data_IF_378516700850
#
_entry.id   IF_378516700850
#
_cell.length_a   1.000
_cell.length_b   1.000
_cell.length_c   1.000
_cell.angle_alpha   90.00
_cell.angle_beta   90.00
_cell.angle_gamma   90.00
#
_symmetry.space_group_name_H-M   'P 1'
#
loop_
_entity.id
_entity.type
_entity.pdbx_description
1 polymer ?
#
# COMPACT_ATOMS: atom_id res chain seq x y z
N UNK A 1 2.58 40.86 8.41
CA UNK A 1 1.26 39.09 8.90
C UNK A 1 0.31 38.69 8.07
N UNK A 2 1.29 37.43 7.17
CA UNK A 2 0.39 36.47 6.62
C UNK A 2 0.26 35.13 7.27
N UNK A 3 -0.78 34.64 7.87
CA UNK A 3 -1.57 33.69 8.39
C UNK A 3 -1.09 32.43 7.49
N UNK A 4 0.03 31.97 7.79
CA UNK A 4 -0.20 30.37 7.54
C UNK A 4 -0.95 29.86 7.95
N UNK A 5 -1.54 28.25 7.10
CA UNK A 5 -3.10 27.70 7.75
C UNK A 5 -2.13 26.76 8.81
N UNK A 6 -3.03 26.68 9.44
CA UNK A 6 -2.53 25.65 10.73
C UNK A 6 -2.71 24.55 10.26
N UNK A 7 -1.71 23.44 9.70
CA UNK A 7 -1.32 22.38 9.60
C UNK A 7 -2.08 21.46 10.73
N UNK A 8 -3.47 20.87 11.14
CA UNK A 8 -4.09 20.25 12.33
C UNK A 8 -3.40 19.02 12.21
N UNK A 9 -2.41 18.52 13.13
CA UNK A 9 -2.20 17.05 13.17
C UNK A 9 -3.13 16.04 12.98
N UNK A 10 -3.76 15.16 12.18
CA UNK A 10 -5.13 14.44 12.21
C UNK A 10 -4.93 13.37 13.24
N UNK A 11 -5.44 13.90 14.50
CA UNK A 11 -5.02 13.08 15.39
C UNK A 11 -5.98 11.61 15.32
N UNK A 12 -6.33 9.80 15.22
CA UNK A 12 -6.56 9.32 15.70
C UNK A 12 -8.13 9.52 15.85
N UNK A 13 -8.97 9.68 14.24
CA UNK A 13 -10.21 9.51 13.83
C UNK A 13 -10.10 8.37 13.03
N UNK A 14 -10.99 7.17 13.15
CA UNK A 14 -11.33 6.47 11.96
C UNK A 14 -12.21 7.53 11.39
N UNK A 15 -12.17 8.29 10.47
CA UNK A 15 -12.57 9.10 9.91
C UNK A 15 -12.82 8.50 8.31
N UNK A 16 -13.18 6.90 8.16
CA UNK A 16 -13.62 6.21 7.23
C UNK A 16 -15.26 6.72 6.89
N UNK A 17 -15.47 7.42 5.85
CA UNK A 17 -16.99 7.59 5.53
C UNK A 17 -17.67 6.43 6.12
N UNK A 18 -18.94 6.77 6.56
CA UNK A 18 -19.72 5.26 7.00
C UNK A 18 -21.29 5.87 5.82
N UNK A 19 -21.10 5.25 4.92
CA UNK A 19 -22.54 5.53 3.65
C UNK A 19 -23.36 4.28 3.96
N UNK A 20 -24.71 4.37 4.14
CA UNK A 20 -25.69 3.72 4.27
C UNK A 20 -25.79 2.96 3.21
N UNK A 21 -26.40 1.79 3.70
CA UNK A 21 -26.27 0.43 2.42
C UNK A 21 -27.30 1.06 1.05
N UNK A 22 -28.67 1.40 1.97
CA UNK A 22 -29.89 2.09 1.08
C UNK A 22 -29.11 2.66 -0.37
N UNK A 23 -28.30 3.86 0.20
CA UNK A 23 -27.72 5.27 -0.33
C UNK A 23 -27.00 4.63 -1.18
N UNK A 24 -25.86 3.87 -0.92
CA UNK A 24 -24.82 3.05 -2.26
C UNK A 24 -25.65 2.43 -3.02
N UNK A 25 -26.75 1.66 -2.97
CA UNK A 25 -27.37 1.16 -3.81
C UNK A 25 -28.30 1.97 -5.00
N UNK A 26 -28.85 3.11 -4.35
CA UNK A 26 -29.46 4.43 -5.37
C UNK A 26 -28.17 4.85 -5.75
N UNK A 27 -27.17 5.02 -5.47
CA UNK A 27 -25.92 5.82 -5.92
C UNK A 27 -25.37 4.62 -6.83
N UNK A 28 -25.31 3.59 -6.86
CA UNK A 28 -25.16 2.21 -7.82
C UNK A 28 -26.29 2.37 -8.83
N UNK A 29 -27.16 2.60 -8.50
CA UNK A 29 -28.59 2.33 -9.59
C UNK A 29 -28.41 3.29 -10.34
N UNK A 30 -28.32 4.71 -9.88
CA UNK A 30 -27.98 5.68 -10.66
C UNK A 30 -27.04 5.68 -11.63
N UNK A 31 -25.61 5.14 -11.55
CA UNK A 31 -24.85 5.21 -11.73
C UNK A 31 -24.81 4.48 -13.50
N UNK A 32 -26.00 3.05 -13.08
CA UNK A 32 -26.44 2.18 -14.32
C UNK A 32 -27.95 2.81 -14.92
N UNK A 33 -28.24 3.89 -14.53
CA UNK A 33 -29.86 4.04 -15.03
C UNK A 33 -29.92 4.54 -16.42
N UNK A 34 -28.61 4.49 -17.52
CA UNK A 34 -28.23 4.32 -19.00
C UNK A 34 -29.55 2.73 -19.04
N UNK A 35 -29.03 1.59 -18.58
CA UNK A 35 -29.40 0.36 -18.80
C UNK A 35 -31.33 0.66 -18.42
N UNK A 36 -31.75 1.05 -18.03
CA UNK A 36 -33.37 1.16 -17.67
C UNK A 36 -33.95 0.81 -18.99
N UNK A 37 -34.16 1.02 -20.20
CA UNK A 37 -34.64 0.89 -21.26
C UNK A 37 -33.85 0.32 -21.95
N UNK A 38 -33.00 -0.87 -21.80
CA UNK A 38 -32.11 -1.58 -22.29
C UNK A 38 -32.60 -3.24 -22.26
N UNK A 39 -33.00 -3.99 -23.34
CA UNK A 39 -33.96 -5.33 -23.28
C UNK A 39 -32.59 -6.33 -22.81
N UNK A 40 -31.48 -6.00 -23.33
CA UNK A 40 -30.02 -7.06 -22.25
C UNK A 40 -29.09 -5.65 -21.83
N UNK A 41 -29.29 -6.29 -20.63
CA UNK A 41 -28.73 -5.44 -19.63
C UNK A 41 -26.91 -6.26 -18.88
N UNK A 42 -26.31 -5.46 -18.41
CA UNK A 42 -25.10 -6.06 -17.54
C UNK A 42 -25.48 -6.47 -16.48
N UNK A 43 -24.30 -7.74 -15.81
CA UNK A 43 -24.55 -7.89 -14.06
C UNK A 43 -24.64 -6.90 -13.36
N UNK A 44 -24.21 -5.95 -13.58
CA UNK A 44 -24.31 -5.01 -12.73
C UNK A 44 -25.73 -4.31 -12.23
N UNK A 45 -26.80 -4.23 -12.85
CA UNK A 45 -28.00 -4.11 -12.41
C UNK A 45 -28.35 -5.49 -11.62
N UNK A 46 -27.61 -6.43 -11.35
CA UNK A 46 -28.12 -7.51 -10.69
C UNK A 46 -28.25 -7.33 -9.47
N UNK A 47 -28.01 -8.39 -8.34
CA UNK A 47 -28.17 -8.55 -7.05
C UNK A 47 -26.50 -9.00 -6.46
N UNK A 48 -25.98 -10.12 -7.72
CA UNK A 48 -24.58 -10.11 -7.44
C UNK A 48 -23.62 -8.61 -7.71
N UNK A 49 -24.03 -8.46 -9.05
CA UNK A 49 -23.28 -6.81 -9.31
C UNK A 49 -23.40 -6.13 -8.46
N UNK A 50 -24.76 -5.54 -7.86
CA UNK A 50 -25.58 -4.51 -6.87
C UNK A 50 -24.22 -4.75 -5.67
N UNK A 51 -24.41 -6.36 -4.98
CA UNK A 51 -23.16 -6.65 -4.02
C UNK A 51 -22.39 -6.32 -4.12
N UNK A 52 -21.71 -6.66 -5.12
CA UNK A 52 -20.18 -5.96 -5.46
C UNK A 52 -19.62 -4.98 -5.46
N UNK A 53 -20.32 -3.90 -6.16
CA UNK A 53 -20.08 -2.54 -6.82
C UNK A 53 -20.45 -1.72 -5.12
N UNK A 54 -21.21 -2.19 -4.51
CA UNK A 54 -21.65 -1.90 -3.14
C UNK A 54 -21.03 -1.97 -1.54
N UNK A 55 -19.83 -3.20 -1.96
CA UNK A 55 -18.81 -3.58 -1.06
C UNK A 55 -20.39 -4.54 -0.23
N UNK A 56 -21.37 -5.25 -0.41
CA UNK A 56 -22.23 -5.44 0.71
C UNK A 56 -22.53 -7.15 0.04
N UNK A 57 -22.34 -7.93 1.73
CA UNK A 57 -22.73 -9.19 1.61
C UNK A 57 -24.41 -9.22 1.06
N UNK A 58 -24.36 -10.58 -0.20
CA UNK A 58 -25.78 -10.64 -0.92
C UNK A 58 -27.01 -10.58 -0.06
N UNK A 59 -27.10 -10.95 1.47
CA UNK A 59 -28.34 -11.03 1.92
C UNK A 59 -28.63 -9.43 2.48
N UNK A 60 -27.82 -8.41 2.64
CA UNK A 60 -27.65 -7.24 3.15
C UNK A 60 -28.25 -6.59 2.12
N UNK A 61 -28.27 -6.63 0.48
CA UNK A 61 -28.94 -6.17 -0.36
C UNK A 61 -30.16 -6.99 -0.83
N UNK A 62 -30.26 -8.09 -0.57
CA UNK A 62 -31.54 -8.40 -0.61
C UNK A 62 -32.39 -8.09 0.56
N UNK A 63 -32.33 -7.39 1.89
CA UNK A 63 -32.91 -6.57 2.86
C UNK A 63 -33.09 -5.21 2.25
N UNK A 64 -32.28 -4.48 1.72
CA UNK A 64 -32.09 -3.24 1.00
C UNK A 64 -32.91 -2.85 0.26
N UNK A 65 -33.20 -4.02 -0.76
CA UNK A 65 -33.79 -3.86 -1.41
C UNK A 65 -35.09 -4.19 -1.58
N UNK A 66 -35.96 -4.69 -0.58
CA UNK A 66 -37.41 -4.91 -0.10
C UNK A 66 -37.83 -3.81 0.30
N UNK A 67 -36.99 -3.03 1.40
CA UNK A 67 -36.98 -1.77 1.49
C UNK A 67 -37.38 -0.71 0.68
N UNK A 68 -36.29 -0.38 0.17
CA UNK A 68 -36.55 0.34 -1.10
C UNK A 68 -37.57 0.04 -2.09
N UNK A 69 -38.23 -0.95 -2.87
CA UNK A 69 -39.13 -1.50 -3.06
C UNK A 69 -40.52 -1.27 -2.92
N UNK A 70 -40.69 -1.19 -1.18
CA UNK A 70 -41.53 -0.70 -0.74
C UNK A 70 -41.97 0.60 -0.76
N UNK A 71 -40.80 1.17 -0.66
CA UNK A 71 -40.61 2.83 -0.64
C UNK A 71 -41.14 3.53 -2.19
N UNK A 72 -41.23 2.57 -3.42
CA UNK A 72 -41.51 2.72 -4.70
C UNK A 72 -40.71 3.23 -5.64
N UNK A 73 -39.32 3.18 -4.71
CA UNK A 73 -37.64 3.72 -4.99
C UNK A 73 -37.19 2.95 -6.22
N UNK A 74 -37.60 1.54 -6.14
CA UNK A 74 -36.74 1.29 -7.31
C UNK A 74 -38.06 0.17 -8.01
N UNK A 75 -37.49 -0.56 -8.99
CA UNK A 75 -38.75 -1.55 -9.72
C UNK A 75 -37.61 -2.86 -10.03
N UNK A 76 -38.09 -4.08 -9.96
CA UNK A 76 -37.69 -5.05 -10.02
C UNK A 76 -38.38 -5.96 -11.22
N UNK A 77 -37.62 -6.23 -12.60
CA UNK A 77 -37.43 -6.96 -13.73
C UNK A 77 -36.69 -8.60 -13.85
N UNK A 78 -37.27 -9.28 -14.63
CA UNK A 78 -36.23 -10.18 -15.16
C UNK A 78 -36.28 -9.73 -16.34
N UNK A 79 -34.72 -9.78 -17.01
CA UNK A 79 -33.78 -9.52 -18.40
C UNK A 79 -32.65 -10.30 -18.16
N UNK A 80 -32.76 -10.76 -19.70
CA UNK A 80 -31.42 -11.44 -19.92
C UNK A 80 -30.36 -10.42 -19.51
N UNK A 81 -29.03 -11.26 -19.50
CA UNK A 81 -28.13 -10.60 -18.95
C UNK A 81 -26.90 -11.04 -19.51
N UNK A 82 -25.90 -9.89 -20.44
CA UNK A 82 -24.97 -10.13 -20.96
C UNK A 82 -24.11 -10.76 -20.69
N UNK A 83 -23.80 -12.04 -21.52
CA UNK A 83 -23.12 -13.14 -21.36
C UNK A 83 -23.68 -14.49 -20.45
N UNK A 84 -24.53 -14.38 -20.30
CA UNK A 84 -25.51 -15.19 -19.68
C UNK A 84 -26.84 -15.90 -20.45
N UNK A 85 -26.92 -17.15 -20.15
CA UNK A 85 -28.06 -17.83 -20.81
C UNK A 85 -29.07 -17.66 -20.45
N UNK A 86 -29.19 -17.56 -19.00
CA UNK A 86 -30.63 -16.82 -17.78
C UNK A 86 -30.84 -15.78 -17.86
N UNK A 87 -31.98 -15.75 -17.85
CA UNK A 87 -32.91 -14.34 -16.97
C UNK A 87 -32.39 -14.36 -15.76
N UNK A 88 -32.31 -13.05 -15.44
CA UNK A 88 -31.66 -12.52 -14.29
C UNK A 88 -32.97 -11.52 -13.23
N UNK A 89 -32.75 -11.76 -12.13
CA UNK A 89 -33.80 -10.52 -11.40
C UNK A 89 -32.97 -9.29 -11.34
N UNK A 90 -33.14 -8.27 -12.03
CA UNK A 90 -32.53 -7.16 -11.82
C UNK A 90 -33.09 -6.15 -11.87
N UNK A 91 -32.37 -4.56 -11.28
CA UNK A 91 -33.41 -3.90 -10.60
C UNK A 91 -32.72 -2.08 -11.26
N UNK A 92 -34.20 -1.40 -11.17
CA UNK A 92 -33.69 -0.06 -11.38
C UNK A 92 -34.27 0.92 -10.55
N UNK A 93 -33.83 2.68 -10.95
CA UNK A 93 -35.09 3.35 -10.09
C UNK A 93 -35.98 3.33 -11.14
N UNK A 94 -37.36 4.09 -10.09
CA UNK A 94 -37.93 4.56 -10.27
C UNK A 94 -37.87 6.19 -10.57
N UNK A 95 -39.24 7.11 -11.41
CA UNK A 95 -38.94 8.14 -11.38
C UNK A 95 -38.90 8.39 -9.87
N UNK A 96 -39.34 8.63 -8.91
CA UNK A 96 -39.43 8.75 -7.54
C UNK A 96 -37.94 8.48 -6.79
N UNK A 97 -37.47 7.16 -7.37
CA UNK A 97 -36.34 7.01 -7.10
C UNK A 97 -35.12 7.78 -7.73
N UNK A 98 -35.15 8.45 -9.29
CA UNK A 98 -34.69 9.50 -9.53
C UNK A 98 -34.43 10.50 -8.76
N UNK A 99 -35.32 11.40 -8.43
CA UNK A 99 -35.25 12.30 -7.22
C UNK A 99 -34.84 12.32 -6.35
N UNK A 100 -34.96 10.97 -5.48
CA UNK A 100 -34.19 10.48 -4.37
C UNK A 100 -32.95 10.84 -4.25
N UNK A 101 -32.55 9.86 -5.91
CA UNK A 101 -30.73 9.59 -5.86
C UNK A 101 -29.97 11.07 -6.03
N UNK A 102 -30.46 11.93 -6.89
CA UNK A 102 -29.99 13.66 -7.05
C UNK A 102 -30.28 14.11 -5.99
N UNK A 103 -30.74 14.20 -4.46
CA UNK A 103 -30.48 14.58 -3.53
C UNK A 103 -29.42 13.90 -2.95
N UNK A 104 -29.63 12.69 -2.58
CA UNK A 104 -28.48 11.62 -2.33
C UNK A 104 -26.87 11.84 -2.89
N UNK A 105 -26.98 11.89 -3.99
CA UNK A 105 -26.14 12.33 -4.75
C UNK A 105 -25.54 13.55 -4.21
N UNK A 106 -26.14 14.91 -3.93
CA UNK A 106 -25.61 15.99 -3.37
C UNK A 106 -25.41 16.19 -2.02
N UNK A 107 -25.63 14.99 -0.92
CA UNK A 107 -25.37 14.85 0.04
C UNK A 107 -23.79 14.14 0.03
N UNK A 108 -23.82 13.32 -0.41
CA UNK A 108 -22.91 11.85 -0.42
C UNK A 108 -21.92 12.89 -1.27
N UNK A 109 -21.92 13.54 -2.50
CA UNK A 109 -20.33 14.37 -2.72
C UNK A 109 -19.90 15.39 -1.99
N UNK A 110 -20.42 15.92 -0.89
CA UNK A 110 -20.21 16.50 0.38
C UNK A 110 -19.19 15.94 1.06
N UNK A 111 -19.27 14.33 0.83
CA UNK A 111 -18.46 13.83 2.09
C UNK A 111 -17.57 13.84 2.79
N UNK A 112 -16.44 13.73 3.35
CA UNK A 112 -15.21 14.18 3.53
C UNK A 112 -14.24 12.78 2.99
N UNK A 113 -13.15 12.86 2.27
CA UNK A 113 -12.48 11.60 2.53
C UNK A 113 -10.87 11.90 2.69
N UNK A 114 -10.06 10.58 3.31
CA UNK A 114 -8.93 10.79 3.13
C UNK A 114 -7.78 10.51 1.73
N UNK A 115 -6.95 11.66 1.37
CA UNK A 115 -6.30 11.27 0.34
C UNK A 115 -5.06 11.58 0.75
N UNK A 116 -4.07 10.54 0.26
CA UNK A 116 -2.70 10.97 0.22
C UNK A 116 -2.38 11.66 -0.62
N UNK A 117 -1.42 12.92 -0.88
CA UNK A 117 -1.85 13.65 -2.22
C UNK A 117 -0.24 13.15 -2.70
N UNK A 118 0.34 13.77 -3.71
CA UNK A 118 1.97 13.42 -4.19
C UNK A 118 2.87 13.67 -3.20
N UNK A 119 2.87 14.59 -2.37
CA UNK A 119 4.02 14.88 -1.18
C UNK A 119 3.80 13.58 0.18
N UNK A 120 3.18 12.84 0.01
CA UNK A 120 3.02 11.83 1.26
C UNK A 120 2.02 12.64 2.37
N UNK A 121 1.30 13.87 2.47
CA UNK A 121 0.33 14.68 3.25
C UNK A 121 -0.51 14.07 2.59
N UNK A 122 -1.46 13.68 4.25
CA UNK A 122 -2.92 13.53 3.89
C UNK A 122 -3.56 14.47 3.78
N UNK A 123 -4.79 14.59 3.07
CA UNK A 123 -5.52 15.77 3.19
C UNK A 123 -6.82 15.10 3.17
N UNK A 124 -7.45 15.78 4.23
CA UNK A 124 -9.21 15.93 4.25
C UNK A 124 -9.51 16.34 3.70
N UNK A 125 -10.87 15.83 2.20
CA UNK A 125 -11.29 16.58 1.60
C UNK A 125 -12.78 15.87 0.90
N UNK A 126 -13.44 16.65 -0.02
CA UNK A 126 -14.87 16.21 -0.32
C UNK A 126 -14.53 14.75 -1.63
N UNK A 127 -15.70 14.24 -1.30
CA UNK A 127 -15.88 12.86 -2.25
C UNK A 127 -15.85 13.18 -3.82
N UNK A 128 -16.38 14.57 -4.04
CA UNK A 128 -16.65 15.04 -5.62
C UNK A 128 -15.23 15.55 -6.01
N UNK A 129 -14.61 15.68 -5.01
CA UNK A 129 -12.93 16.57 -5.53
C UNK A 129 -12.20 15.37 -5.72
N UNK A 130 -12.27 13.83 -4.78
CA UNK A 130 -11.36 13.28 -5.31
C UNK A 130 -10.81 12.62 -6.32
N UNK A 131 -12.16 12.60 -6.67
CA UNK A 131 -11.84 12.03 -8.34
C UNK A 131 -10.93 12.67 -9.09
N UNK A 132 -11.29 13.84 -9.05
CA UNK A 132 -10.31 14.77 -9.82
C UNK A 132 -8.61 14.72 -9.40
N UNK A 133 -8.69 15.26 -8.13
CA UNK A 133 -7.51 14.91 -7.18
C UNK A 133 -6.81 13.99 -7.38
N UNK A 134 -7.28 12.37 -7.64
CA UNK A 134 -6.38 11.36 -7.76
C UNK A 134 -6.32 11.03 -9.29
N UNK A 135 -6.91 11.68 -9.72
CA UNK A 135 -6.65 11.74 -11.76
C UNK A 135 -7.09 10.08 -11.66
N UNK A 136 -8.12 9.61 -11.15
CA UNK A 136 -8.35 8.24 -11.36
C UNK A 136 -9.51 8.74 -11.93
N UNK A 137 -10.25 7.52 -13.15
CA UNK A 137 -11.39 8.12 -13.59
C UNK A 137 -12.45 7.07 -13.00
N UNK A 138 -12.43 7.11 -11.46
CA UNK A 138 -13.31 6.82 -10.33
C UNK A 138 -14.66 7.37 -10.12
N UNK A 139 -15.99 6.70 -10.29
CA UNK A 139 -17.11 6.85 -9.59
C UNK A 139 -17.02 7.38 -8.37
N UNK A 140 -18.62 8.52 -8.00
CA UNK A 140 -18.50 8.63 -6.91
C UNK A 140 -18.61 7.54 -5.83
N UNK A 141 -19.59 6.34 -6.50
CA UNK A 141 -19.45 5.25 -5.67
C UNK A 141 -18.39 4.56 -5.15
N UNK A 142 -17.11 4.09 -5.92
CA UNK A 142 -16.29 3.82 -6.16
C UNK A 142 -14.96 4.32 -4.98
N UNK A 143 -15.07 5.90 -5.37
CA UNK A 143 -14.41 6.70 -4.06
C UNK A 143 -15.00 6.55 -2.63
N UNK A 144 -16.43 6.63 -2.60
CA UNK A 144 -16.66 6.69 -0.74
C UNK A 144 -16.71 4.86 -0.74
N UNK A 145 -16.89 3.81 -1.29
CA UNK A 145 -16.31 2.53 -0.94
C UNK A 145 -15.24 2.38 -1.04
N UNK A 146 -13.78 2.80 -1.52
CA UNK A 146 -12.50 2.37 -1.54
C UNK A 146 -12.24 3.32 0.13
N UNK A 147 -12.90 4.82 -0.09
CA UNK A 147 -12.68 5.29 1.25
C UNK A 147 -13.26 4.49 2.48
N UNK A 148 -14.46 4.18 2.81
CA UNK A 148 -15.04 3.20 3.94
C UNK A 148 -13.92 2.24 4.06
N UNK A 149 -13.43 1.50 3.39
CA UNK A 149 -13.25 0.39 3.33
C UNK A 149 -11.57 -0.09 3.51
N UNK A 150 -10.67 1.25 2.91
CA UNK A 150 -9.22 1.77 3.24
C UNK A 150 -8.97 2.58 3.80
N UNK A 151 -9.57 3.61 4.32
CA UNK A 151 -9.67 4.39 5.22
C UNK A 151 -8.92 6.18 3.84
N UNK A 152 -7.85 5.41 3.89
CA UNK A 152 -6.95 6.45 3.12
C UNK A 152 -6.67 6.19 1.52
N UNK A 153 -7.01 7.10 0.35
CA UNK A 153 -6.98 6.82 -0.89
C UNK A 153 -5.45 7.35 -1.37
N UNK A 154 -4.90 6.65 -2.02
CA UNK A 154 -3.53 7.09 -2.24
C UNK A 154 -3.68 7.92 -4.10
N UNK A 155 -2.94 8.71 -3.82
CA UNK A 155 -2.35 9.18 -5.33
C UNK A 155 -1.78 8.16 -6.20
N UNK A 156 -2.19 8.02 -7.68
CA UNK A 156 -1.57 7.11 -8.20
C UNK A 156 -1.74 5.65 -7.98
N UNK A 157 -2.69 5.55 -7.20
CA UNK A 157 -2.54 3.66 -6.88
C UNK A 157 -3.15 3.34 -8.64
N UNK A 158 -2.13 2.69 -8.63
CA UNK A 158 -1.99 1.84 -9.87
C UNK A 158 -3.65 1.04 -10.75
N UNK A 159 -4.04 0.47 -9.83
CA UNK A 159 -5.71 -0.22 -9.79
C UNK A 159 -6.55 1.06 -10.29
N UNK A 160 -6.54 2.01 -10.67
CA UNK A 160 -7.38 3.01 -11.07
C UNK A 160 -7.17 3.57 -11.97
N UNK A 161 -6.00 3.73 -12.59
CA UNK A 161 -5.47 3.70 -13.81
C UNK A 161 -4.84 3.21 -15.08
N UNK A 162 -4.64 1.16 -14.54
CA UNK A 162 -4.29 0.78 -15.65
C UNK A 162 -5.45 -0.21 -15.96
N UNK A 163 -6.44 -0.09 -14.83
CA UNK A 163 -7.85 -1.30 -15.84
C UNK A 163 -8.61 -0.07 -16.30
N UNK A 164 -8.99 1.01 -16.30
CA UNK A 164 -9.45 2.19 -16.08
C UNK A 164 -9.63 2.38 -18.13
N UNK A 165 -8.03 1.64 -18.07
CA UNK A 165 -8.20 1.94 -19.81
C UNK A 165 -8.86 0.71 -20.57
N UNK A 166 -9.58 0.30 -19.91
CA UNK A 166 -9.94 -1.29 -20.78
C UNK A 166 -11.39 -0.82 -21.33
N UNK A 167 -12.14 0.63 -20.67
CA UNK A 167 -13.25 1.08 -21.19
C UNK A 167 -13.13 2.70 -22.49
N UNK A 168 -12.77 1.91 -23.70
CA UNK A 168 -13.17 2.80 -25.05
C UNK A 168 -13.06 4.39 -25.24
N UNK A 169 -12.13 4.80 -24.00
CA UNK A 169 -11.99 6.41 -24.60
C UNK A 169 -9.86 6.26 -24.88
N UNK A 170 -9.72 6.25 -25.83
CA UNK A 170 -8.27 6.26 -26.33
C UNK A 170 -7.82 7.83 -25.52
N UNK A 171 -6.68 8.23 -24.72
CA UNK A 171 -6.47 9.12 -24.22
C UNK A 171 -5.62 10.54 -25.11
N UNK A 172 -6.33 11.70 -25.34
CA UNK A 172 -6.40 12.67 -26.45
C UNK A 172 -4.96 12.98 -26.24
N UNK A 173 -4.46 12.85 -27.39
CA UNK A 173 -2.54 13.20 -27.25
C UNK A 173 -2.86 14.77 -27.03
N UNK A 174 -1.37 14.20 -26.15
CA UNK A 174 -1.44 15.46 -25.03
C UNK A 174 -1.71 15.26 -23.48
N UNK A 175 -2.18 14.25 -23.30
CA UNK A 175 -2.45 13.89 -21.95
C UNK A 175 -0.94 13.46 -21.36
N UNK A 176 -0.52 13.75 -21.05
CA UNK A 176 1.05 13.97 -20.45
C UNK A 176 0.81 12.18 -19.12
N UNK A 177 1.17 11.38 -20.01
CA UNK A 177 1.25 10.26 -19.30
C UNK A 177 0.37 10.05 -18.01
N UNK A 178 -0.71 9.10 -17.84
CA UNK A 178 -1.39 8.33 -17.36
C UNK A 178 -1.26 7.90 -15.71
N UNK A 179 0.49 8.05 -15.55
CA UNK A 179 0.83 7.12 -14.39
C UNK A 179 2.11 7.65 -14.37
N UNK A 180 2.77 8.52 -14.43
CA UNK A 180 3.97 9.09 -14.20
C UNK A 180 4.01 10.15 -12.89
N UNK A 181 2.62 10.32 -12.33
CA UNK A 181 2.26 10.46 -11.12
C UNK A 181 2.38 9.96 -10.16
N UNK A 182 2.31 8.95 -9.66
CA UNK A 182 2.33 8.16 -9.11
C UNK A 182 3.01 7.94 -8.10
N UNK A 183 3.66 9.02 -6.31
CA UNK A 183 4.68 8.66 -5.78
C UNK A 183 4.13 7.99 -4.96
N UNK A 184 4.71 6.98 -5.40
CA UNK A 184 5.78 5.48 -4.31
C UNK A 184 5.26 6.03 -2.94
N UNK A 185 3.96 5.11 -2.19
CA UNK A 185 4.85 5.31 -0.93
C UNK A 185 5.82 4.62 -0.25
N UNK A 186 6.52 4.50 -1.17
CA UNK A 186 8.01 3.66 -1.38
C UNK A 186 8.90 4.87 -1.18
N UNK A 187 9.96 5.25 -0.72
CA UNK A 187 11.17 5.97 -1.59
C UNK A 187 12.22 5.04 -2.07
N UNK A 188 13.04 5.63 -3.03
CA UNK A 188 13.72 4.96 -4.05
C UNK A 188 15.15 4.67 -3.11
N UNK A 189 15.18 5.55 -1.73
CA UNK A 189 16.37 5.14 -0.92
C UNK A 189 15.70 5.73 0.18
N UNK A 190 16.52 4.94 1.68
CA UNK A 190 16.71 4.95 2.69
C UNK A 190 16.61 6.56 3.04
N UNK A 191 16.12 7.34 4.13
CA UNK A 191 16.33 8.52 4.47
C UNK A 191 17.44 9.18 4.54
N UNK A 192 18.30 10.39 3.98
CA UNK A 192 19.32 10.75 4.52
C UNK A 192 19.38 11.23 6.78
N UNK A 193 20.61 10.23 7.01
CA UNK A 193 20.49 10.36 8.33
C UNK A 193 21.94 10.76 8.37
N UNK A 194 22.31 11.17 9.94
CA UNK A 194 23.37 11.71 10.46
C UNK A 194 24.71 10.31 10.40
N UNK A 195 25.87 11.24 10.31
CA UNK A 195 26.92 9.86 10.33
C UNK A 195 26.70 8.86 11.67
N UNK A 196 26.73 7.93 11.08
CA UNK A 196 27.04 6.51 11.88
C UNK A 196 28.31 6.69 12.82
N UNK A 197 28.19 6.76 13.74
CA UNK A 197 29.66 6.30 14.78
C UNK A 197 29.39 5.35 15.21
N UNK A 198 30.47 4.56 15.59
CA UNK A 198 30.74 3.08 15.77
C UNK A 198 29.44 1.96 14.78
N UNK A 199 29.73 0.48 15.56
CA UNK A 199 28.72 -0.11 14.66
C UNK A 199 29.46 -0.90 13.83
N UNK A 200 30.61 -0.59 13.32
CA UNK A 200 31.84 -1.95 12.53
C UNK A 200 31.35 -3.17 12.39
N UNK A 201 30.63 -3.94 14.02
CA UNK A 201 30.44 -4.76 13.69
C UNK A 201 29.10 -5.38 12.91
N UNK A 202 28.56 -4.81 13.21
CA UNK A 202 26.74 -4.95 12.26
C UNK A 202 26.84 -4.41 11.14
N UNK A 203 27.64 -3.06 11.09
CA UNK A 203 28.08 -2.98 9.25
C UNK A 203 28.63 -4.12 8.41
N UNK A 204 29.52 -5.21 9.17
CA UNK A 204 30.23 -5.98 8.85
C UNK A 204 29.19 -7.35 8.66
N UNK A 205 28.14 -7.46 9.40
CA UNK A 205 27.66 -8.49 9.79
C UNK A 205 26.13 -8.00 8.66
N UNK A 206 25.72 -6.67 8.34
CA UNK A 206 25.19 -6.42 6.80
C UNK A 206 25.60 -6.84 5.42
N UNK A 207 27.10 -6.67 5.19
CA UNK A 207 27.91 -6.79 4.52
C UNK A 207 28.18 -8.26 4.17
N UNK A 208 28.26 -8.85 5.03
CA UNK A 208 28.27 -10.57 5.05
C UNK A 208 26.80 -11.21 4.72
N UNK A 209 25.67 -10.88 5.04
CA UNK A 209 24.31 -10.93 4.95
C UNK A 209 24.41 -10.51 3.47
N UNK A 210 24.68 -9.43 2.75
CA UNK A 210 24.35 -9.39 1.28
C UNK A 210 25.56 -10.28 0.45
N UNK A 211 26.53 -10.56 1.31
CA UNK A 211 27.20 -11.63 0.15
C UNK A 211 26.97 -13.00 0.22
N UNK A 212 26.16 -13.48 1.11
CA UNK A 212 25.57 -14.49 1.47
C UNK A 212 24.36 -15.08 0.41
N UNK A 213 23.73 -14.13 -0.10
CA UNK A 213 22.57 -14.26 -1.33
C UNK A 213 21.41 -14.79 -0.24
N UNK A 214 21.19 -14.56 1.47
CA UNK A 214 20.28 -14.76 1.59
C UNK A 214 19.13 -13.75 1.52
N UNK A 215 17.65 -14.78 1.35
CA UNK A 215 16.59 -13.20 1.05
C UNK A 215 16.11 -12.57 1.75
N UNK A 216 16.37 -12.96 3.34
CA UNK A 216 16.12 -11.74 4.54
C UNK A 216 16.79 -11.41 5.36
N UNK A 217 17.05 -10.35 6.00
CA UNK A 217 17.49 -9.71 7.10
C UNK A 217 16.80 -9.17 8.04
N UNK A 218 16.45 -9.82 9.40
CA UNK A 218 15.50 -9.38 10.03
C UNK A 218 16.69 -8.22 11.23
N UNK A 219 16.13 -6.95 11.49
CA UNK A 219 16.87 -6.17 12.63
C UNK A 219 16.12 -5.88 13.06
N UNK A 220 16.52 -6.31 14.72
CA UNK A 220 15.79 -6.33 15.81
C UNK A 220 16.15 -4.95 16.62
N UNK A 221 15.42 -4.20 17.74
CA UNK A 221 16.27 -3.43 18.54
C UNK A 221 15.39 -2.70 18.76
N UNK A 222 15.43 -2.08 20.16
CA UNK A 222 14.69 -0.86 21.06
C UNK A 222 14.08 0.59 20.09
N UNK A 223 13.26 0.70 20.50
CA UNK A 223 13.33 2.14 20.05
C UNK A 223 14.65 3.24 20.22
N UNK A 224 15.33 3.79 19.03
CA UNK A 224 15.87 4.87 19.49
C UNK A 224 17.30 4.19 19.25
N UNK A 225 17.61 3.06 18.90
CA UNK A 225 18.93 2.25 19.31
C UNK A 225 20.14 2.19 17.75
N UNK A 226 18.99 3.38 16.65
CA UNK A 226 19.81 3.69 15.37
C UNK A 226 19.30 2.84 14.03
N UNK A 227 18.71 1.84 14.39
CA UNK A 227 18.52 0.99 13.26
C UNK A 227 18.34 1.63 11.65
N UNK A 228 17.36 2.43 11.15
CA UNK A 228 17.24 3.48 10.43
C UNK A 228 18.25 4.07 9.99
N UNK A 229 19.28 4.52 11.30
CA UNK A 229 20.14 5.21 10.75
C UNK A 229 21.53 4.09 10.08
N UNK A 230 21.97 3.39 10.99
CA UNK A 230 22.36 2.03 10.33
C UNK A 230 22.10 1.39 9.29
N UNK A 231 21.14 1.36 8.51
CA UNK A 231 20.57 0.67 7.43
C UNK A 231 20.94 1.76 6.11
N UNK A 232 20.51 3.24 6.41
CA UNK A 232 20.37 4.33 5.72
C UNK A 232 22.09 4.00 5.47
N UNK A 233 22.86 3.78 6.09
CA UNK A 233 24.44 4.18 5.82
C UNK A 233 24.70 3.27 4.85
N UNK A 234 24.57 1.96 5.76
CA UNK A 234 25.48 0.54 4.90
C UNK A 234 24.87 1.13 3.32
N UNK A 235 22.99 1.05 3.19
CA UNK A 235 22.73 0.82 1.91
C UNK A 235 23.39 2.28 0.97
N UNK A 236 24.20 3.18 2.01
CA UNK A 236 24.59 4.66 0.85
C UNK A 236 26.11 4.17 0.55
N UNK A 237 26.64 3.21 0.95
CA UNK A 237 28.06 2.16 0.43
C UNK A 237 27.33 1.38 -0.26
N UNK A 238 26.53 0.96 -0.16
CA UNK A 238 26.42 -0.27 -1.20
C UNK A 238 25.92 0.28 -2.81
N UNK A 239 24.75 1.15 -2.70
CA UNK A 239 24.21 2.16 -3.65
C UNK A 239 25.74 2.67 -4.47
N UNK A 240 26.57 2.91 -3.53
CA UNK A 240 27.80 3.57 -4.33
C UNK A 240 28.52 2.63 -5.11
N UNK A 241 28.24 1.29 -5.11
CA UNK A 241 29.26 0.25 -5.15
C UNK A 241 28.86 -0.29 -5.98
N UNK A 242 27.68 -0.30 -6.42
CA UNK A 242 26.67 -1.11 -7.31
C UNK A 242 25.82 -0.95 -8.09
N UNK A 243 26.09 -0.44 -9.94
CA UNK A 243 24.75 0.25 -10.64
C UNK A 243 23.87 -0.11 -11.15
N UNK A 244 23.94 -1.35 -10.69
CA UNK A 244 22.58 -2.31 -11.09
C UNK A 244 21.61 -2.81 -10.02
N UNK A 245 21.51 -1.93 -9.15
CA UNK A 245 20.82 -2.64 -7.94
C UNK A 245 19.50 -1.50 -7.64
N UNK A 246 18.35 -2.40 -7.79
CA UNK A 246 16.98 -1.11 -7.40
C UNK A 246 16.83 -1.50 -6.04
N UNK A 247 16.29 -0.69 -5.20
CA UNK A 247 15.79 -0.50 -3.86
C UNK A 247 14.83 0.19 -3.71
N UNK A 248 14.26 -0.31 -3.02
CA UNK A 248 12.60 0.34 -2.31
C UNK A 248 12.94 0.36 -0.58
N UNK A 249 12.59 1.52 -0.54
CA UNK A 249 12.34 1.59 1.17
C UNK A 249 11.07 2.26 1.41
N UNK A 250 10.16 1.34 2.40
CA UNK A 250 8.77 1.66 2.93
C UNK A 250 8.73 1.79 4.29
N UNK A 251 8.38 3.19 4.80
CA UNK A 251 8.42 3.27 6.03
C UNK A 251 7.07 2.62 6.66
N UNK A 252 6.76 1.75 7.25
CA UNK A 252 5.62 1.21 7.63
C UNK A 252 4.61 1.71 8.89
N UNK A 253 3.60 2.37 8.21
CA UNK A 253 2.56 3.18 9.23
C UNK A 253 1.65 1.94 9.75
N UNK A 254 0.72 2.43 11.04
CA UNK A 254 -0.35 1.61 11.61
C UNK A 254 -1.42 1.11 10.65
N UNK A 255 -1.51 2.49 9.95
CA UNK A 255 -3.10 2.13 8.74
C UNK A 255 -2.36 1.67 7.58
N UNK A 256 -1.27 1.42 7.24
CA UNK A 256 -0.76 0.79 5.98
C UNK A 256 -1.21 -0.50 6.40
N UNK A 257 -1.64 -1.21 4.47
CA UNK A 257 -2.50 -2.53 4.21
C UNK A 257 -1.47 -3.47 3.61
N UNK A 258 -1.88 -4.53 3.55
CA UNK A 258 -0.92 -5.37 2.60
C UNK A 258 -0.91 -5.29 1.38
N UNK A 259 -2.22 -5.02 0.79
CA UNK A 259 -2.51 -4.00 -0.62
C UNK A 259 -1.50 -3.07 -1.26
N UNK A 260 -1.70 -2.11 -0.19
CA UNK A 260 -0.61 -0.76 -0.44
C UNK A 260 0.96 -0.69 -0.77
N UNK A 261 1.27 -1.80 0.28
CA UNK A 261 2.41 -2.28 0.26
C UNK A 261 2.81 -3.31 -0.66
N UNK A 262 2.13 -4.11 -1.35
CA UNK A 262 1.86 -5.08 -2.60
C UNK A 262 1.91 -3.83 -4.07
N UNK A 263 0.90 -3.29 -4.01
CA UNK A 263 1.07 -2.21 -4.89
C UNK A 263 2.20 -1.72 -5.14
N UNK A 264 3.33 -0.89 -3.99
CA UNK A 264 4.05 -0.24 -4.03
C UNK A 264 5.26 -0.66 -4.50
N UNK A 265 5.42 -2.30 -4.27
CA UNK A 265 6.69 -3.20 -4.78
C UNK A 265 6.21 -3.11 -6.05
N UNK A 266 5.06 -3.53 -6.56
CA UNK A 266 4.85 -3.71 -7.95
C UNK A 266 5.32 -2.49 -8.68
N UNK A 267 4.55 -1.17 -7.92
CA UNK A 267 5.20 -0.52 -9.15
C UNK A 267 6.44 0.46 -8.85
N UNK A 268 7.39 -0.28 -7.78
CA UNK A 268 9.08 -0.21 -7.58
C UNK A 268 9.85 -1.07 -9.03
N UNK A 269 9.34 -2.23 -8.70
CA UNK A 269 9.49 -3.29 -10.03
C UNK A 269 9.60 -3.36 -11.46
N UNK A 270 7.90 -2.11 -11.76
CA UNK A 270 8.06 -1.42 -12.66
C UNK A 270 7.19 -1.65 -13.51
N UNK A 271 6.02 -2.71 -12.99
CA UNK A 271 4.61 -3.02 -13.13
C UNK A 271 3.71 -1.70 -13.22
N UNK A 272 3.18 -1.15 -13.99
CA UNK A 272 1.99 0.07 -13.85
C UNK A 272 1.53 0.36 -14.70
N UNK A 273 1.32 -1.09 -15.51
CA UNK A 273 0.30 -1.00 -16.96
C UNK A 273 0.61 -2.89 -17.28
N UNK A 274 -0.61 -2.82 -18.27
CA UNK A 274 -0.59 -4.40 -19.18
C UNK A 274 0.42 -4.57 -19.58
N UNK A 275 0.71 -3.70 -20.24
CA UNK A 275 2.33 -3.62 -21.46
C UNK A 275 3.22 -3.59 -20.50
N UNK A 276 3.33 -3.46 -19.80
CA UNK A 276 4.60 -3.96 -18.24
C UNK A 276 4.28 -5.37 -17.67
N UNK A 277 3.26 -5.64 -18.01
CA UNK A 277 2.68 -6.54 -16.90
C UNK A 277 2.70 -8.46 -17.59
N UNK A 278 3.45 -8.65 -18.53
CA UNK A 278 3.70 -10.27 -19.22
C UNK A 278 2.63 -11.27 -18.70
N UNK A 279 2.74 -11.11 -17.42
CA UNK A 279 2.07 -12.36 -16.16
C UNK A 279 0.85 -11.94 -15.72
N UNK A 280 -0.10 -11.15 -16.06
CA UNK A 280 -0.86 -10.36 -15.55
C UNK A 280 -0.76 -10.39 -14.17
N UNK A 281 0.33 -9.77 -13.22
CA UNK A 281 0.49 -9.91 -11.53
C UNK A 281 -0.61 -8.57 -11.17
N UNK A 282 -0.75 -7.58 -12.44
CA UNK A 282 -2.00 -6.93 -12.09
C UNK A 282 -3.25 -6.91 -11.41
N UNK A 283 -3.90 -7.95 -12.21
CA UNK A 283 -5.24 -9.07 -11.97
C UNK A 283 -4.95 -9.15 -10.82
N UNK A 284 -4.28 -9.51 -9.92
CA UNK A 284 -4.72 -10.26 -8.83
C UNK A 284 -4.55 -9.25 -7.73
N UNK A 285 -4.72 -7.82 -8.37
CA UNK A 285 -4.92 -6.82 -7.04
C UNK A 285 -6.13 -6.85 -6.96
N UNK A 286 -7.20 -6.63 -6.02
CA UNK A 286 -8.67 -6.28 -5.40
C UNK A 286 -8.72 -5.13 -6.31
N UNK A 287 -9.22 -4.70 -7.55
CA UNK A 287 -10.37 -3.60 -7.29
C UNK A 287 -11.55 -3.48 -7.10
N UNK A 288 -12.37 -4.21 -6.57
CA UNK A 288 -13.48 -4.49 -5.85
C UNK A 288 -13.09 -3.73 -4.28
N UNK A 289 -13.68 -2.82 -4.04
CA UNK A 289 -13.43 -2.30 -2.51
C UNK A 289 -13.96 -3.42 -1.54
N UNK A 290 -13.36 -3.03 -0.55
CA UNK A 290 -13.72 -4.24 0.53
C UNK A 290 -12.93 -5.90 0.34
N UNK A 291 -12.65 -5.58 -1.39
CA UNK A 291 -11.81 -7.23 -1.42
C UNK A 291 -10.39 -7.59 -1.25
N UNK A 292 -9.99 -8.84 -0.72
CA UNK A 292 -8.94 -9.11 -0.25
C UNK A 292 -7.60 -9.28 -1.21
N UNK A 293 -6.70 -8.61 -0.96
CA UNK A 293 -5.28 -9.31 -2.00
C UNK A 293 -5.35 -10.87 -1.86
N UNK A 294 -5.58 -11.85 -3.02
CA UNK A 294 -5.01 -13.01 -2.84
C UNK A 294 -3.97 -13.48 -3.07
N UNK A 295 -3.55 -13.29 -1.92
CA UNK A 295 -1.90 -13.32 -1.10
C UNK A 295 -1.03 -14.28 -2.18
N UNK A 296 -2.05 -15.50 -2.54
CA UNK A 296 -1.27 -16.78 -3.57
C UNK A 296 -0.94 -16.50 -4.54
N UNK A 297 -1.98 -16.06 -5.38
CA UNK A 297 -2.43 -15.50 -6.59
C UNK A 297 -1.02 -14.62 -6.84
N UNK A 298 -1.16 -13.64 -6.06
CA UNK A 298 0.05 -12.38 -6.21
C UNK A 298 1.80 -12.83 -5.99
N UNK A 299 1.63 -13.83 -5.05
CA UNK A 299 3.10 -14.80 -4.76
C UNK A 299 3.76 -14.92 -6.36
N UNK A 300 2.73 -16.25 -6.67
CA UNK A 300 3.10 -16.88 -8.16
C UNK A 300 3.22 -16.08 -8.66
N UNK A 301 2.23 -15.20 -9.40
CA UNK A 301 2.35 -14.15 -10.86
C UNK A 301 3.82 -13.33 -10.79
N UNK A 302 3.68 -12.85 -9.35
CA UNK A 302 5.34 -12.41 -9.04
C UNK A 302 6.22 -12.46 -9.78
N UNK A 303 6.67 -13.91 -8.87
CA UNK A 303 7.96 -14.56 -9.11
C UNK A 303 7.74 -15.25 -10.82
N UNK A 304 6.88 -15.00 -11.21
CA UNK A 304 6.78 -15.04 -12.40
C UNK A 304 7.48 -14.43 -13.12
N UNK A 305 6.72 -13.30 -12.78
CA UNK A 305 7.59 -12.12 -13.61
C UNK A 305 8.69 -11.52 -13.22
N UNK A 306 9.45 -11.96 -12.17
CA UNK A 306 10.55 -11.39 -11.30
C UNK A 306 11.67 -12.59 -12.33
N UNK A 307 11.40 -13.68 -12.42
CA UNK A 307 11.90 -14.68 -12.92
C UNK A 307 12.23 -14.37 -14.81
N UNK A 308 11.29 -14.12 -15.03
CA UNK A 308 11.03 -13.64 -16.82
C UNK A 308 11.87 -14.86 -18.01
N UNK A 309 11.36 -16.16 -16.86
CA UNK A 309 12.16 -17.38 -17.98
C UNK A 309 11.73 -17.48 -19.50
N UNK A 310 10.37 -16.32 -19.85
CA UNK A 310 10.33 -16.65 -21.80
C UNK A 310 10.84 -14.99 -21.67
N UNK A 311 11.59 -14.43 -21.01
CA UNK A 311 12.50 -13.14 -21.66
C UNK A 311 11.17 -12.80 -22.55
N UNK A 312 10.40 -12.26 -22.10
CA UNK A 312 9.43 -11.20 -22.21
C UNK A 312 9.83 -9.45 -21.81
N UNK A 313 10.60 -9.36 -20.65
CA UNK A 313 10.69 -8.38 -20.03
C UNK A 313 11.93 -7.87 -20.11
N UNK A 314 12.09 -6.75 -21.68
CA UNK A 314 13.45 -6.21 -22.22
C UNK A 314 14.27 -5.22 -21.38
N UNK A 315 13.58 -4.87 -20.12
CA UNK A 315 14.54 -3.89 -19.31
C UNK A 315 15.23 -4.55 -17.78
N UNK A 316 14.66 -5.98 -17.35
CA UNK A 316 14.39 -6.20 -15.97
C UNK A 316 15.29 -7.35 -15.74
N UNK A 317 16.12 -8.06 -16.60
CA UNK A 317 17.20 -9.32 -16.49
C UNK A 317 18.29 -8.88 -15.59
N UNK A 318 18.76 -9.71 -14.38
CA UNK A 318 19.24 -9.59 -13.81
C UNK A 318 19.62 -8.74 -12.66
N UNK A 319 18.57 -7.61 -12.71
CA UNK A 319 18.43 -6.32 -11.40
C UNK A 319 18.35 -6.53 -10.04
N UNK A 320 19.05 -6.91 -9.27
CA UNK A 320 18.94 -6.79 -8.34
C UNK A 320 18.07 -6.24 -7.33
N UNK A 321 16.96 -6.18 -6.72
CA UNK A 321 15.54 -5.54 -5.91
C UNK A 321 16.53 -6.01 -4.55
N UNK A 322 16.53 -4.66 -3.75
CA UNK A 322 16.55 -5.10 -2.14
C UNK A 322 15.62 -4.13 -1.80
N UNK A 323 14.73 -4.69 -0.77
CA UNK A 323 12.80 -4.29 -0.39
C UNK A 323 12.97 -3.99 1.31
N UNK A 324 13.53 -3.08 1.41
CA UNK A 324 13.62 -2.45 2.68
C UNK A 324 12.59 -1.88 3.45
N UNK A 325 11.63 -2.86 4.46
CA UNK A 325 10.63 -2.24 5.19
C UNK A 325 10.70 -1.86 6.47
N UNK A 326 11.12 -0.11 6.57
CA UNK A 326 11.41 0.12 8.39
C UNK A 326 9.81 -0.25 8.91
N UNK A 327 10.21 0.18 10.44
CA UNK A 327 8.98 -0.53 11.13
C UNK A 327 8.01 -1.46 11.30
N UNK A 328 8.16 -2.44 10.88
CA UNK A 328 7.33 -3.74 10.57
C UNK A 328 6.78 -3.98 11.36
N UNK A 329 7.07 -3.95 12.37
CA UNK A 329 5.89 -4.32 14.00
C UNK A 329 4.38 -2.85 13.99
N UNK A 330 4.67 -2.44 13.26
CA UNK A 330 3.43 -0.98 13.01
C UNK A 330 2.53 -1.78 11.84
N UNK A 331 2.51 -2.97 11.20
CA UNK A 331 1.59 -3.19 10.12
C UNK A 331 0.76 -4.82 11.43
N UNK A 332 1.47 -5.06 12.26
CA UNK A 332 1.27 -6.75 13.07
C UNK A 332 0.94 -7.86 12.22
N UNK A 333 0.17 -9.07 13.05
CA UNK A 333 0.13 -10.10 12.38
C UNK A 333 -1.03 -10.11 11.49
N UNK A 334 -1.42 -8.80 10.95
CA UNK A 334 -2.25 -8.59 9.53
C UNK A 334 -1.14 -9.16 8.30
N UNK A 335 -0.25 -8.28 8.61
CA UNK A 335 0.45 -8.67 7.33
C UNK A 335 1.43 -10.40 7.63
N UNK A 336 1.28 -10.96 8.04
CA UNK A 336 2.50 -11.87 8.62
C UNK A 336 2.19 -12.78 6.83
N UNK A 337 0.93 -12.81 6.52
CA UNK A 337 0.86 -13.38 5.22
C UNK A 337 1.41 -13.06 4.30
N UNK A 338 2.00 -11.70 3.71
CA UNK A 338 2.38 -10.96 3.14
C UNK A 338 3.62 -11.11 3.20
N UNK A 339 3.87 -10.97 4.37
CA UNK A 339 5.70 -11.32 4.86
C UNK A 339 5.98 -12.61 4.17
N UNK A 340 5.18 -13.47 4.50
CA UNK A 340 5.97 -14.65 4.59
C UNK A 340 5.47 -14.80 2.68
N UNK A 341 4.62 -14.37 1.94
CA UNK A 341 4.65 -13.97 0.60
C UNK A 341 5.98 -13.79 0.38
N UNK A 342 6.77 -12.52 0.27
CA UNK A 342 7.50 -11.50 0.11
C UNK A 342 8.89 -12.33 0.53
N UNK A 343 9.33 -13.35 1.72
CA UNK A 343 10.12 -14.21 1.51
C UNK A 343 9.94 -15.10 0.99
N UNK A 344 8.68 -15.91 0.76
CA UNK A 344 9.29 -17.11 -0.71
C UNK A 344 9.40 -16.40 -1.77
N UNK A 345 8.90 -15.22 -2.47
CA UNK A 345 9.14 -14.57 -3.70
C UNK A 345 10.70 -14.08 -3.64
N UNK A 346 11.30 -13.89 -2.56
CA UNK A 346 13.01 -13.46 -2.01
C UNK A 346 13.44 -14.97 -2.29
N UNK A 347 13.08 -16.23 -2.13
CA UNK A 347 13.44 -16.92 -2.24
C UNK A 347 13.97 -18.02 -3.42
N UNK A 348 13.18 -17.44 -4.22
CA UNK A 348 12.70 -17.82 -5.64
C UNK A 348 13.02 -16.52 -7.06
N UNK A 349 13.66 -15.54 -6.38
CA UNK A 349 13.96 -14.44 -7.15
C UNK A 349 15.20 -13.88 -6.86
N UNK A 350 15.42 -12.80 -7.37
CA UNK A 350 16.75 -11.77 -7.28
C UNK A 350 16.15 -10.65 -6.31
N UNK A 351 15.25 -10.39 -5.67
CA UNK A 351 14.48 -10.50 -4.15
C UNK A 351 15.23 -10.54 -3.15
N UNK A 352 15.75 -9.45 -2.46
CA UNK A 352 16.20 -9.52 -0.70
C UNK A 352 15.36 -8.46 -0.45
N UNK A 353 15.25 -8.76 1.06
CA UNK A 353 13.90 -7.99 1.86
C UNK A 353 15.17 -7.85 3.67
N UNK A 354 14.81 -6.86 3.40
CA UNK A 354 15.66 -6.19 4.91
C UNK A 354 14.14 -5.54 5.65
N UNK A 355 14.25 -6.14 6.82
CA UNK A 355 13.09 -5.63 7.78
C UNK A 355 13.21 -5.29 9.22
N UNK A 356 13.35 -4.02 9.34
CA UNK A 356 13.60 -3.41 10.33
C UNK A 356 12.41 -3.42 11.59
N UNK A 357 12.30 -3.72 12.77
CA UNK A 357 11.62 -3.59 13.81
C UNK A 357 11.95 -3.58 15.34
N UNK A 358 10.70 -3.39 16.04
CA UNK A 358 11.36 -3.29 17.42
C UNK A 358 11.44 -4.26 17.94
N UNK A 359 11.14 -5.38 17.77
CA UNK A 359 10.49 -7.11 17.89
C UNK A 359 10.97 -8.04 17.09
N UNK A 360 11.47 -9.30 17.46
CA UNK A 360 11.42 -10.06 16.39
C UNK A 360 10.37 -10.42 16.00
N UNK A 361 10.53 -10.67 14.54
CA UNK A 361 8.91 -11.09 13.52
C UNK A 361 8.73 -12.35 13.77
N UNK A 362 7.42 -12.84 13.57
CA UNK A 362 6.65 -13.86 13.74
C UNK A 362 6.16 -14.99 12.48
N UNK A 363 6.61 -14.20 11.90
CA UNK A 363 5.80 -14.71 10.13
C UNK A 363 6.61 -15.68 9.93
N UNK A 364 8.11 -16.64 10.82
CA UNK A 364 8.87 -17.26 9.47
C UNK A 364 9.45 -17.92 11.46
N UNK A 365 9.37 -19.46 11.76
CA UNK A 365 10.10 -20.08 12.07
C UNK A 365 11.21 -20.34 11.97
N UNK A 366 11.97 -20.40 13.63
CA UNK A 366 13.22 -20.78 13.73
C UNK A 366 14.51 -21.46 12.52
N UNK A 367 13.41 -22.81 12.64
CA UNK A 367 13.76 -23.36 10.94
C UNK A 367 14.60 -22.92 10.12
N UNK A 368 13.96 -21.46 9.39
CA UNK A 368 14.43 -20.46 8.70
C UNK A 368 15.64 -20.15 8.93
N UNK A 369 15.97 -19.58 10.27
CA UNK A 369 17.70 -18.71 10.73
C UNK A 369 18.43 -20.26 10.56
N UNK A 370 18.17 -21.21 11.61
CA UNK A 370 19.53 -22.60 11.96
C UNK A 370 19.15 -24.02 10.84
N UNK A 371 18.40 -23.93 9.83
CA UNK A 371 17.85 -25.22 9.82
C UNK A 371 18.17 -24.90 7.73
N UNK A 372 16.87 -24.03 7.30
CA UNK A 372 17.18 -23.76 5.90
C UNK A 372 17.85 -22.59 5.60
N UNK A 373 18.47 -22.02 6.71
CA UNK A 373 19.49 -20.80 6.53
C UNK A 373 19.37 -19.66 5.57
N UNK A 374 17.74 -19.35 5.70
CA UNK A 374 17.16 -18.41 5.08
C UNK A 374 17.17 -16.87 5.30
N UNK A 375 17.06 -17.12 6.73
CA UNK A 375 17.12 -15.77 7.16
C UNK A 375 17.86 -15.37 8.21
N UNK A 376 18.96 -14.20 8.10
CA UNK A 376 19.65 -13.65 8.89
C UNK A 376 18.49 -12.45 10.27
N UNK A 377 19.56 -13.04 11.66
CA UNK A 377 18.51 -12.13 12.34
C UNK A 377 20.23 -11.48 12.92
N UNK A 378 19.39 -9.95 13.26
CA UNK A 378 20.42 -9.42 14.15
C UNK A 378 19.91 -8.20 14.90
N UNK A 379 20.09 -8.52 16.01
CA UNK A 379 19.66 -7.29 17.12
C UNK A 379 20.59 -6.08 17.26
N UNK A 380 20.38 -5.47 17.38
CA UNK A 380 20.60 -4.21 17.35
C UNK A 380 20.59 -3.49 19.11
N UNK A 381 21.80 -3.85 20.00
CA UNK A 381 21.75 -2.85 21.38
C UNK A 381 21.92 -1.81 21.01
N UNK A 382 22.04 -1.21 22.51
CA UNK A 382 22.88 -0.11 22.35
C UNK A 382 24.62 0.20 22.08
N UNK A 383 25.08 1.21 22.10
CA UNK A 383 26.48 1.42 22.14
C UNK A 383 26.93 0.68 23.00
N UNK A 384 28.24 -0.08 22.83
CA UNK A 384 29.25 -0.21 23.59
C UNK A 384 29.87 0.85 24.20
N UNK A 385 31.16 0.82 25.35
CA UNK A 385 31.19 1.95 26.22
C UNK A 385 32.62 2.51 25.21
N UNK A 386 33.25 1.60 24.69
CA UNK A 386 34.43 1.89 23.89
C UNK A 386 33.75 2.68 22.23
N UNK A 387 32.94 2.41 22.11
CA UNK A 387 32.10 3.43 20.70
C UNK A 387 31.82 4.44 20.93
N UNK A 388 31.08 5.12 22.67
CA UNK A 388 30.86 6.19 23.40
C UNK A 388 32.53 7.18 23.26
N UNK A 389 33.31 6.13 23.70
CA UNK A 389 34.50 6.96 23.75
C UNK A 389 35.02 6.99 22.51
N UNK A 390 34.49 6.91 21.58
CA UNK A 390 35.69 7.27 19.95
C UNK A 390 34.16 8.07 19.73
N UNK A 391 33.40 8.14 19.65
CA UNK A 391 32.31 8.89 19.25
C UNK A 391 32.70 10.70 20.16
N UNK A 392 32.92 10.33 21.94
CA UNK A 392 33.12 11.79 22.30
C UNK A 392 34.06 12.43 21.98
N UNK A 393 35.64 11.92 21.43
CA UNK A 393 36.76 12.51 21.07
C UNK A 393 36.37 12.95 19.33
N UNK A 394 35.50 13.15 18.96
CA UNK A 394 35.12 13.33 17.55
C UNK A 394 34.10 14.90 17.98
N UNK A 395 33.52 14.73 19.36
CA UNK A 395 32.36 16.07 19.75
C UNK A 395 33.29 16.70 20.70
N UNK A 396 33.56 17.56 20.20
CA UNK A 396 34.42 18.35 21.15
C UNK A 396 33.86 19.14 22.51
N UNK A 397 34.12 18.23 23.62
CA UNK A 397 33.20 18.41 24.51
C UNK A 397 33.78 18.48 25.54
N UNK A 398 33.56 19.32 26.83
CA UNK A 398 34.32 20.15 27.71
C UNK A 398 34.83 18.67 28.38
N UNK A 399 36.50 19.26 28.99
CA UNK A 399 37.07 17.97 28.83
C UNK A 399 36.90 17.17 30.53
N UNK A 400 35.66 17.30 31.02
CA UNK A 400 35.19 17.10 32.38
C UNK A 400 34.35 15.72 31.91
N UNK A 401 34.05 15.01 31.02
CA UNK A 401 32.72 14.27 30.69
C UNK A 401 33.54 12.89 30.50
N UNK A 402 33.31 12.08 31.56
CA UNK A 402 33.91 10.42 31.51
C UNK A 402 32.58 9.60 30.32
N UNK A 403 33.32 8.95 29.73
CA UNK A 403 32.47 8.37 28.35
C UNK A 403 31.49 7.28 29.26
N UNK A 404 32.59 6.80 30.63
CA UNK A 404 31.71 5.67 31.33
C UNK A 404 30.42 6.07 31.98
N UNK A 405 30.54 7.48 32.73
CA UNK A 405 29.41 8.18 32.99
C UNK A 405 27.95 8.45 31.81
N UNK A 406 28.68 9.03 30.66
CA UNK A 406 27.20 9.12 29.90
C UNK A 406 27.22 7.58 29.73
N UNK A 407 27.97 6.12 29.17
CA UNK A 407 27.06 5.32 29.54
C UNK A 407 26.44 4.99 29.93
N UNK A 408 26.61 4.69 31.33
CA UNK A 408 26.35 4.42 32.79
C UNK A 408 24.91 5.02 32.96
N UNK A 409 24.54 6.64 32.58
CA UNK A 409 23.31 7.64 32.45
C UNK A 409 22.41 6.76 31.03
N UNK A 410 23.05 6.19 29.89
CA UNK A 410 22.03 6.62 28.74
C UNK A 410 22.06 5.12 28.39
N UNK A 411 22.60 4.27 28.66
CA UNK A 411 22.27 2.63 28.61
C UNK A 411 23.24 2.47 27.28
N UNK A 412 23.85 3.58 26.92
CA UNK A 412 24.47 3.30 25.44
C UNK A 412 23.24 4.10 24.37
N UNK A 413 22.21 4.39 24.68
CA UNK A 413 21.25 5.11 23.42
C UNK A 413 21.98 6.50 22.93
N UNK A 414 21.91 5.70 21.61
CA UNK A 414 22.29 7.24 20.88
C UNK A 414 21.97 8.41 20.96
N UNK A 415 20.67 8.12 20.88
CA UNK A 415 19.60 9.48 20.63
C UNK A 415 19.96 10.22 22.15
N UNK A 416 20.26 9.33 23.26
CA UNK A 416 20.95 9.84 24.38
C UNK A 416 21.92 10.48 24.60
N UNK A 417 22.57 9.79 24.36
CA UNK A 417 23.93 10.52 24.25
C UNK A 417 24.26 12.03 23.38
N UNK A 418 23.19 11.98 22.41
CA UNK A 418 23.49 13.46 21.93
C UNK A 418 22.20 14.85 22.39
N UNK A 419 21.60 14.09 23.28
CA UNK A 419 20.75 15.21 23.87
C UNK A 419 21.58 15.82 25.50
#
# INVERSE_FOLDING_TARGET
>A
MLHSPTVNSVARRNSSPNIPVPDRIILHLWEQDFQADHFIVTSDVTRSGIAESCALHPPNVSRAMRQLNSQGLISQHSRPVRGDNRRHKTWQLTDEGREIAREKISELRSVLVLIRSKGGEVLEIRADEAANKLRAGLSLLQILMHAQHEGVLNFGDIRFGALVAGGTSEPKPGSISLLTGAHSTYNTAPPKTRTVHGRKEEISGLDSWYQSGKPLLALSGIAGCGKTTLVSHWVSGVMANSSELSMMYYPCQPWDSSLGIATSLLHRIGIRNESEDPYNVLDTLPYKPAARLEIDSFRRRLIAHLLDEDSLIEHNQGIETIVILDDVHNIGSQGDHLFGAFLQIAENTNLRLLMISRTNLAFYDRRYVHTLDKVSEMALSGLKQEEIESWIEQINIPENVLASEIHRVTGGHPLAVEC
#
